data_IF_792130624708
#
_entry.id   IF_792130624708
#
_cell.length_a   1.000
_cell.length_b   1.000
_cell.length_c   1.000
_cell.angle_alpha   90.00
_cell.angle_beta   90.00
_cell.angle_gamma   90.00
#
_symmetry.space_group_name_H-M   'P 1'
#
loop_
_entity.id
_entity.type
_entity.pdbx_description
1 polymer ?
#
# COMPACT_ATOMS: atom_id res chain seq x y z
N UNK A 1 -13.94 -0.09 5.83
CA UNK A 1 -14.38 0.85 4.83
C UNK A 1 -14.07 -0.01 3.43
N UNK A 2 -12.39 -0.16 3.08
CA UNK A 2 -12.10 -0.84 2.03
C UNK A 2 -11.72 -2.17 1.61
N UNK A 3 -13.50 -2.80 2.36
CA UNK A 3 -13.25 -4.81 2.47
C UNK A 3 -13.64 -4.42 0.34
N UNK A 4 -12.92 -5.06 0.06
CA UNK A 4 -13.43 -5.78 -1.02
C UNK A 4 -12.83 -4.44 -1.99
N UNK A 5 -12.28 -3.63 -2.15
CA UNK A 5 -11.38 -2.67 -2.68
C UNK A 5 -10.30 -3.27 -3.13
N UNK A 6 -10.00 -2.87 -4.17
CA UNK A 6 -8.22 -3.21 -4.49
C UNK A 6 -8.04 -1.88 -5.05
N UNK A 7 -6.27 -1.30 -3.87
CA UNK A 7 -5.67 -0.45 -4.07
C UNK A 7 -4.27 -0.87 -4.67
N UNK A 8 -4.08 0.14 -5.95
CA UNK A 8 -2.54 0.30 -6.59
C UNK A 8 -1.66 1.09 -5.96
N UNK A 9 -0.40 0.26 -4.92
CA UNK A 9 0.12 1.61 -4.64
C UNK A 9 1.17 1.48 -4.98
N UNK A 10 1.50 2.80 -5.73
CA UNK A 10 3.05 3.28 -6.29
C UNK A 10 4.08 3.79 -5.32
N UNK A 11 4.99 3.31 -5.88
CA UNK A 11 6.16 3.46 -4.37
C UNK A 11 7.20 4.19 -5.71
N UNK A 12 7.83 5.03 -5.16
CA UNK A 12 8.82 5.72 -6.15
C UNK A 12 9.97 6.00 -5.10
N UNK A 13 11.30 6.82 -5.87
CA UNK A 13 12.72 7.08 -4.80
C UNK A 13 12.14 8.23 -3.89
N UNK A 14 12.50 8.09 -2.42
CA UNK A 14 12.50 9.27 -1.68
C UNK A 14 13.15 8.80 0.05
N UNK A 15 12.68 9.39 0.60
CA UNK A 15 13.36 9.22 1.81
C UNK A 15 11.92 8.29 2.84
N UNK A 16 10.76 8.94 1.98
CA UNK A 16 9.62 7.97 2.75
C UNK A 16 9.19 6.44 2.28
N UNK A 17 10.24 6.05 1.26
CA UNK A 17 9.92 4.63 1.05
C UNK A 17 10.33 3.66 2.17
N UNK A 18 10.83 3.88 2.64
CA UNK A 18 11.25 2.88 4.04
C UNK A 18 9.90 2.39 4.59
N UNK A 19 8.97 3.56 5.22
CA UNK A 19 7.60 3.36 5.10
C UNK A 19 6.86 2.59 4.87
N UNK A 20 6.75 2.74 3.98
CA UNK A 20 5.33 2.09 3.11
C UNK A 20 5.36 0.56 2.84
N UNK A 21 5.81 -0.05 3.50
CA UNK A 21 5.39 -1.79 4.35
C UNK A 21 4.19 -1.53 5.15
N UNK A 22 4.51 -0.46 5.91
CA UNK A 22 3.70 -0.17 7.01
C UNK A 22 1.88 0.42 6.92
N UNK A 23 2.38 1.11 5.99
CA UNK A 23 0.93 1.38 4.77
C UNK A 23 0.50 0.55 4.04
N UNK A 24 0.99 -0.13 3.43
CA UNK A 24 0.56 -1.66 2.68
C UNK A 24 -0.23 -2.59 4.09
N UNK A 25 0.47 -2.71 4.86
CA UNK A 25 -0.25 -3.46 6.24
C UNK A 25 -1.14 -2.66 6.47
N UNK A 26 -1.49 -1.46 6.85
CA UNK A 26 -2.33 -0.89 7.39
C UNK A 26 -4.01 -1.16 6.37
N UNK A 27 -3.47 -0.83 5.02
CA UNK A 27 -4.29 -0.86 4.07
C UNK A 27 -4.99 -2.20 4.02
N UNK A 28 -4.17 -3.85 4.30
CA UNK A 28 -4.14 -4.68 4.34
C UNK A 28 -5.35 -5.46 5.73
N UNK A 29 -5.01 -4.62 6.77
CA UNK A 29 -5.88 -4.24 7.89
C UNK A 29 -7.38 -3.72 7.37
N UNK A 30 -7.35 -3.08 6.75
CA UNK A 30 -9.14 -2.35 6.07
C UNK A 30 -9.45 -3.41 4.93
N UNK A 31 -9.08 -4.78 4.92
CA UNK A 31 -9.40 -5.26 4.34
C UNK A 31 -9.80 -5.01 2.35
N UNK A 32 -8.15 -4.17 2.28
CA UNK A 32 -8.27 -3.61 0.89
C UNK A 32 -7.20 -4.74 0.25
N UNK A 33 -7.66 -5.09 -1.10
CA UNK A 33 -6.57 -6.36 -1.99
C UNK A 33 -5.58 -4.88 -2.27
N UNK A 34 -4.10 -5.28 -1.99
CA UNK A 34 -3.15 -4.50 -2.00
C UNK A 34 -2.37 -4.73 -3.25
N UNK A 35 -1.95 -3.80 -4.29
CA UNK A 35 -0.70 -4.52 -4.99
C UNK A 35 0.06 -3.41 -5.43
N UNK A 36 1.09 -3.70 -5.28
CA UNK A 36 2.44 -2.66 -4.66
C UNK A 36 3.18 -2.81 -6.63
N UNK A 37 3.59 -1.52 -7.34
CA UNK A 37 4.53 -1.17 -7.77
C UNK A 37 5.37 -0.41 -7.22
N UNK A 38 6.93 -0.40 -7.98
CA UNK A 38 7.83 -0.17 -6.96
C UNK A 38 8.85 0.18 -8.85
N UNK A 39 9.20 1.56 -8.56
CA UNK A 39 10.41 1.81 -9.60
C UNK A 39 11.76 1.63 -8.90
#
# INVERSE_FOLDING_TARGET
MLKGKTVLLGVTGGIAAYKIANLASMLVKQHADVHVLMT
#
